data_IF_863250296139
#
_entry.id   IF_863250296139
#
_cell.length_a   1.000
_cell.length_b   1.000
_cell.length_c   1.000
_cell.angle_alpha   90.00
_cell.angle_beta   90.00
_cell.angle_gamma   90.00
#
_symmetry.space_group_name_H-M   'P 1'
#
loop_
_entity.id
_entity.type
_entity.pdbx_description
1 polymer ?
#
# COMPACT_ATOMS: atom_id res chain seq x y z
N UNK A 1 -22.87 22.58 -4.03
CA UNK A 1 -23.87 21.74 -3.98
C UNK A 1 -24.41 22.44 -5.46
N UNK A 2 -25.31 22.98 -5.23
CA UNK A 2 -25.66 23.95 -6.41
C UNK A 2 -25.03 23.20 -7.74
N UNK A 3 -23.69 23.81 -8.00
CA UNK A 3 -22.87 23.95 -8.81
C UNK A 3 -22.86 22.77 -9.76
N UNK A 4 -22.93 21.29 -8.91
CA UNK A 4 -22.19 19.69 -9.36
C UNK A 4 -23.99 18.75 -9.20
N UNK A 5 -24.15 19.07 -8.10
CA UNK A 5 -25.56 17.64 -8.13
C UNK A 5 -26.58 18.13 -8.92
N UNK A 6 -27.02 19.54 -9.08
CA UNK A 6 -28.21 19.91 -9.62
C UNK A 6 -27.95 19.22 -11.18
N UNK A 7 -26.95 19.68 -11.77
CA UNK A 7 -26.82 19.61 -13.05
C UNK A 7 -26.98 17.92 -13.08
N UNK A 8 -26.28 17.32 -12.14
CA UNK A 8 -26.20 15.85 -12.18
C UNK A 8 -27.60 15.30 -12.40
N UNK A 9 -28.70 15.28 -11.31
CA UNK A 9 -29.40 15.32 -11.37
C UNK A 9 -31.07 15.89 -12.97
N UNK A 10 -30.09 16.83 -13.44
CA UNK A 10 -30.76 17.48 -14.62
C UNK A 10 -30.60 15.85 -15.82
N UNK A 11 -29.38 15.76 -15.63
CA UNK A 11 -28.76 14.56 -16.90
C UNK A 11 -29.39 13.30 -16.66
N UNK A 12 -29.20 13.02 -15.28
CA UNK A 12 -28.95 11.07 -14.91
C UNK A 12 -30.28 11.16 -14.20
N UNK A 13 -31.16 12.21 -12.78
CA UNK A 13 -31.42 11.84 -12.27
C UNK A 13 -33.29 11.21 -12.79
N UNK A 14 -33.95 10.02 -11.75
CA UNK A 14 -35.36 10.13 -12.44
C UNK A 14 -36.05 10.83 -12.13
N UNK A 15 -36.68 11.66 -13.41
CA UNK A 15 -36.99 13.36 -13.44
C UNK A 15 -38.70 12.72 -12.67
N UNK A 16 -39.39 11.34 -12.69
CA UNK A 16 -40.59 11.34 -12.22
C UNK A 16 -40.31 11.69 -10.14
N UNK A 17 -39.38 11.27 -9.85
CA UNK A 17 -38.87 11.09 -8.53
C UNK A 17 -39.02 12.95 -7.70
N UNK A 18 -38.60 14.29 -9.47
CA UNK A 18 -38.76 15.54 -8.82
C UNK A 18 -39.81 15.75 -8.71
N UNK A 19 -41.20 15.41 -8.92
CA UNK A 19 -42.05 16.35 -8.87
C UNK A 19 -42.09 17.70 -9.66
N UNK A 20 -42.97 18.64 -8.63
CA UNK A 20 -42.79 20.02 -9.18
C UNK A 20 -41.77 20.46 -8.61
N UNK A 21 -40.68 20.53 -7.51
CA UNK A 21 -39.75 20.67 -6.97
C UNK A 21 -38.75 21.16 -8.15
N UNK A 22 -37.05 22.23 -8.13
CA UNK A 22 -36.55 22.59 -9.25
C UNK A 22 -35.90 21.35 -8.91
N UNK A 23 -34.32 21.07 -10.14
CA UNK A 23 -33.38 20.10 -9.57
C UNK A 23 -32.66 20.45 -8.51
N UNK A 24 -32.56 22.06 -8.11
CA UNK A 24 -31.18 22.65 -7.20
C UNK A 24 -32.88 21.41 -5.19
N UNK A 25 -33.88 21.74 -5.68
CA UNK A 25 -34.79 22.02 -4.27
C UNK A 25 -34.80 19.92 -4.24
N UNK A 26 -34.72 19.34 -5.28
CA UNK A 26 -34.80 17.95 -5.17
C UNK A 26 -33.23 17.27 -4.48
N UNK A 27 -32.69 18.44 -5.25
CA UNK A 27 -31.02 17.73 -4.63
C UNK A 27 -30.92 17.72 -3.32
N UNK A 28 -31.16 19.17 -3.08
CA UNK A 28 -31.62 19.22 -1.53
C UNK A 28 -32.31 18.74 -0.53
N UNK A 29 -33.50 18.24 -0.96
CA UNK A 29 -34.08 17.27 -0.32
C UNK A 29 -33.69 16.03 -0.56
N UNK A 30 -32.95 15.18 -1.18
CA UNK A 30 -32.31 13.78 -1.62
C UNK A 30 -30.94 13.95 -0.47
N UNK A 31 -30.64 15.06 -0.38
CA UNK A 31 -29.11 15.20 0.52
C UNK A 31 -29.23 15.60 2.27
N UNK A 32 -30.74 16.19 2.43
CA UNK A 32 -31.11 16.35 3.43
C UNK A 32 -31.43 14.79 4.19
N UNK A 33 -32.34 14.05 3.01
CA UNK A 33 -32.95 12.48 3.49
C UNK A 33 -31.84 11.90 4.14
N UNK A 34 -30.67 12.17 2.92
CA UNK A 34 -29.31 11.17 3.26
C UNK A 34 -28.61 11.76 4.21
N UNK A 35 -28.58 12.94 4.58
CA UNK A 35 -27.75 13.46 6.29
C UNK A 35 -28.53 12.65 7.37
N UNK A 36 -29.78 13.22 7.04
CA UNK A 36 -30.69 12.47 8.43
C UNK A 36 -30.61 11.60 8.89
N UNK A 37 -30.93 10.26 7.70
CA UNK A 37 -30.96 8.58 7.65
C UNK A 37 -29.52 8.24 8.23
N UNK A 38 -28.37 9.02 8.12
CA UNK A 38 -27.05 8.43 8.34
C UNK A 38 -26.38 9.25 9.41
N UNK A 39 -27.72 10.13 10.35
CA UNK A 39 -27.07 11.05 11.50
C UNK A 39 -26.08 11.69 11.38
N UNK A 40 -25.60 12.49 9.96
CA UNK A 40 -24.76 12.88 9.59
C UNK A 40 -25.02 14.33 9.46
N UNK A 41 -26.64 14.93 9.90
CA UNK A 41 -26.86 16.24 9.43
C UNK A 41 -26.55 17.62 10.09
N UNK A 42 -25.70 17.34 11.49
CA UNK A 42 -25.03 18.31 12.04
C UNK A 42 -23.44 18.45 12.05
N UNK A 43 -22.63 16.65 11.66
CA UNK A 43 -21.32 16.80 12.06
C UNK A 43 -20.89 16.13 10.52
N UNK A 44 -21.42 16.23 9.50
CA UNK A 44 -21.08 15.94 7.91
C UNK A 44 -19.82 17.03 7.49
N UNK A 45 -18.86 16.46 7.31
CA UNK A 45 -18.03 16.50 6.98
C UNK A 45 -16.50 16.80 7.89
N UNK A 46 -16.99 17.28 9.21
CA UNK A 46 -16.36 17.36 10.16
C UNK A 46 -14.50 16.95 10.32
N UNK A 47 -14.73 15.32 9.57
CA UNK A 47 -13.28 14.79 9.43
C UNK A 47 -13.29 14.22 8.32
N UNK A 48 -12.57 14.11 7.89
CA UNK A 48 -12.26 13.84 6.15
C UNK A 48 -10.97 12.48 6.31
N UNK A 49 -11.29 11.29 5.81
CA UNK A 49 -10.22 10.58 5.84
C UNK A 49 -10.23 9.89 4.32
N UNK A 50 -8.56 9.94 3.72
CA UNK A 50 -8.49 9.89 2.47
C UNK A 50 -7.44 8.58 2.48
N UNK A 51 -7.99 7.42 1.75
CA UNK A 51 -7.39 5.83 1.73
C UNK A 51 -6.83 5.75 0.31
N UNK A 52 -5.46 5.93 -0.44
CA UNK A 52 -5.02 5.10 -1.27
C UNK A 52 -4.78 4.21 -1.32
N UNK A 53 -5.01 3.15 -2.28
CA UNK A 53 -5.00 1.86 -1.88
C UNK A 53 -4.58 1.10 -3.84
N UNK A 54 -2.84 0.77 -4.04
CA UNK A 54 -2.41 0.15 -4.96
C UNK A 54 -1.47 -0.88 -5.21
N UNK A 55 -1.17 -1.71 -5.86
CA UNK A 55 0.01 -2.58 -5.81
C UNK A 55 1.15 -2.17 -5.45
N UNK A 56 1.20 -0.95 -5.81
CA UNK A 56 2.79 -0.47 -5.62
C UNK A 56 2.58 1.14 -5.40
N UNK A 57 3.73 1.98 -5.14
CA UNK A 57 3.51 3.54 -5.05
C UNK A 57 5.03 3.75 -5.12
N UNK A 58 5.43 4.89 -6.36
CA UNK A 58 6.60 5.57 -6.67
C UNK A 58 6.78 6.77 -5.61
N UNK A 59 7.97 7.08 -5.18
CA UNK A 59 8.58 8.11 -4.82
C UNK A 59 8.15 9.32 -4.65
N UNK A 60 7.49 10.05 -5.72
CA UNK A 60 6.73 11.37 -5.94
C UNK A 60 5.41 10.97 -5.15
N UNK A 61 4.88 10.24 -5.50
CA UNK A 61 3.54 9.26 -4.82
C UNK A 61 3.47 9.48 -3.10
N UNK A 62 4.88 9.01 -2.55
CA UNK A 62 4.47 8.34 -1.09
C UNK A 62 5.32 10.03 -0.49
N UNK A 63 6.56 10.88 -1.18
CA UNK A 63 6.62 11.88 -0.77
C UNK A 63 5.69 12.96 -0.71
N UNK A 64 4.25 13.18 -1.51
CA UNK A 64 3.33 13.59 -1.60
C UNK A 64 2.66 13.60 -0.29
N UNK A 65 2.29 12.41 -0.45
CA UNK A 65 1.49 11.81 0.90
C UNK A 65 1.80 12.03 2.03
N UNK A 66 3.50 11.63 2.15
CA UNK A 66 3.79 12.10 3.77
C UNK A 66 3.70 13.33 4.02
N UNK A 67 3.99 14.57 2.78
CA UNK A 67 4.09 15.86 2.95
C UNK A 67 2.30 16.36 3.57
N UNK A 68 1.59 15.66 3.03
CA UNK A 68 0.00 16.37 2.83
C UNK A 68 -0.33 15.96 4.59
N UNK A 69 0.42 14.45 4.68
CA UNK A 69 -0.35 13.95 6.07
C UNK A 69 0.46 14.92 6.84
N UNK A 70 1.57 15.21 7.22
CA UNK A 70 2.42 16.03 8.03
C UNK A 70 1.51 17.58 8.09
N UNK A 71 0.56 17.99 7.02
CA UNK A 71 0.29 19.49 7.07
C UNK A 71 -1.53 18.97 7.62
N UNK A 72 -1.74 18.05 8.42
CA UNK A 72 -2.58 17.54 8.67
C UNK A 72 -4.03 17.14 7.51
N UNK A 73 -3.80 16.90 6.50
CA UNK A 73 -4.66 15.91 5.70
C UNK A 73 -4.53 14.60 6.48
N UNK A 74 -5.71 13.88 6.58
CA UNK A 74 -6.15 12.44 6.90
C UNK A 74 -5.42 11.69 5.83
N UNK A 75 -4.44 11.43 5.21
CA UNK A 75 -4.31 10.37 4.45
C UNK A 75 -3.72 9.49 4.33
N UNK A 76 -3.72 8.12 3.87
CA UNK A 76 -2.63 6.53 4.29
C UNK A 76 -2.79 6.17 2.49
N UNK A 77 -1.37 5.33 2.66
CA UNK A 77 -1.61 4.61 1.60
C UNK A 77 -1.68 3.42 1.84
N UNK A 78 -2.19 1.87 0.83
CA UNK A 78 -1.93 0.94 0.79
C UNK A 78 -1.32 0.16 0.06
N UNK A 79 -0.81 -0.89 0.39
CA UNK A 79 -0.60 -1.83 -0.63
C UNK A 79 -1.95 -3.27 -0.75
N UNK A 80 -2.25 -3.55 -2.25
CA UNK A 80 -3.10 -4.79 -2.41
C UNK A 80 -2.40 -5.62 -3.23
N UNK A 81 -1.82 -6.70 -2.18
CA UNK A 81 -1.32 -7.86 -2.89
C UNK A 81 -1.85 -8.96 -3.22
N UNK A 82 -2.72 -9.53 -4.37
CA UNK A 82 -3.47 -10.99 -4.16
C UNK A 82 -2.58 -11.87 -4.23
N UNK A 83 -2.93 -12.81 -4.11
CA UNK A 83 -2.64 -14.45 -3.97
C UNK A 83 -3.65 -15.01 -4.64
N UNK A 84 -3.13 -15.90 -5.24
CA UNK A 84 -4.18 -17.73 -5.33
C UNK A 84 -3.55 -18.32 -4.73
N UNK A 85 -4.00 -19.07 -3.36
CA UNK A 85 -3.56 -20.39 -2.95
C UNK A 85 -4.90 -21.78 -2.93
N UNK A 86 -4.50 -22.19 -3.93
CA UNK A 86 -5.40 -23.46 -4.28
C UNK A 86 -6.37 -22.51 -5.42
N UNK A 87 -7.57 -23.25 -5.09
CA UNK A 87 -8.60 -21.95 -5.83
C UNK A 87 -9.35 -21.00 -5.11
N UNK A 88 -8.40 -20.25 -4.12
CA UNK A 88 -9.45 -19.47 -3.22
C UNK A 88 -8.50 -18.40 -3.58
N UNK A 89 -8.76 -17.16 -3.53
CA UNK A 89 -8.05 -15.68 -3.80
C UNK A 89 -8.34 -15.20 -2.50
N UNK A 90 -7.09 -14.30 -2.03
CA UNK A 90 -6.41 -13.83 -0.89
C UNK A 90 -5.93 -12.65 -1.38
N UNK A 91 -6.23 -11.69 -0.48
CA UNK A 91 -5.51 -10.16 -0.77
C UNK A 91 -4.76 -9.87 0.39
N UNK A 92 -3.58 -9.41 0.60
CA UNK A 92 -2.45 -9.28 1.65
C UNK A 92 -2.83 -7.25 1.40
N UNK A 93 -2.46 -6.83 2.20
CA UNK A 93 -3.44 -5.77 2.39
C UNK A 93 -1.98 -4.72 3.61
N UNK A 94 -1.10 -3.73 3.20
CA UNK A 94 0.03 -3.44 4.34
C UNK A 94 -0.18 -1.79 4.07
N UNK A 95 -0.41 -1.45 5.09
CA UNK A 95 -0.32 0.28 5.42
C UNK A 95 1.25 0.82 5.73
N UNK A 96 1.62 1.43 4.44
CA UNK A 96 2.65 2.31 4.46
C UNK A 96 2.77 3.71 4.86
N UNK A 97 2.24 4.03 4.93
CA UNK A 97 1.68 5.55 5.01
C UNK A 97 0.37 6.26 5.88
N UNK A 98 0.62 6.42 7.35
CA UNK A 98 1.61 6.95 8.01
C UNK A 98 2.20 5.69 8.53
N UNK A 99 3.04 5.09 8.61
CA UNK A 99 3.86 3.71 9.23
C UNK A 99 3.02 3.87 10.49
N UNK A 100 2.38 2.15 10.32
CA UNK A 100 1.76 1.59 11.64
C UNK A 100 2.21 2.12 13.11
N UNK A 101 3.47 2.37 12.81
CA UNK A 101 4.38 2.91 14.64
C UNK A 101 3.60 4.06 15.40
N UNK A 102 2.96 4.99 14.27
CA UNK A 102 2.66 6.29 15.31
C UNK A 102 1.14 6.30 15.28
N UNK A 103 0.14 5.78 15.00
CA UNK A 103 -1.53 5.81 15.57
C UNK A 103 -1.63 4.97 17.35
N UNK A 104 -0.10 3.92 17.29
CA UNK A 104 -0.61 3.33 18.60
C UNK A 104 -0.30 3.98 19.61
N UNK A 105 -0.23 5.37 19.61
CA UNK A 105 0.40 6.34 20.85
C UNK A 105 -0.39 7.46 21.06
N UNK A 106 -1.17 7.88 20.56
CA UNK A 106 -2.12 9.15 20.89
C UNK A 106 -3.43 8.69 21.87
N UNK A 107 -2.75 8.85 23.22
CA UNK A 107 -3.36 8.44 24.63
C UNK A 107 -3.92 10.37 24.32
N UNK A 108 -5.09 10.37 24.11
CA UNK A 108 -5.89 11.64 24.30
C UNK A 108 -5.13 11.94 25.82
N UNK A 109 -5.08 13.51 25.69
CA UNK A 109 -4.14 14.42 26.67
C UNK A 109 -5.26 15.03 27.60
N UNK A 110 -6.65 14.63 26.73
CA UNK A 110 -7.88 15.43 27.78
C UNK A 110 -8.58 14.71 29.20
N UNK A 111 -7.73 13.68 29.99
CA UNK A 111 -7.74 13.50 31.40
C UNK A 111 -7.33 13.85 32.48
N UNK A 112 -7.98 14.17 33.09
CA UNK A 112 -7.52 14.95 34.81
C UNK A 112 -7.07 14.32 35.28
N UNK A 113 -6.10 14.50 35.79
CA UNK A 113 -5.10 13.35 36.71
C UNK A 113 -6.29 12.85 38.01
N UNK A 114 -5.90 11.88 37.86
CA UNK A 114 -6.45 10.70 38.90
C UNK A 114 -6.86 9.45 38.99
N UNK A 115 -6.62 8.89 37.91
CA UNK A 115 -7.04 7.45 37.42
C UNK A 115 -5.43 6.62 37.50
N UNK A 116 -5.21 5.59 38.21
CA UNK A 116 -3.67 4.92 38.80
C UNK A 116 -3.62 4.04 36.90
N UNK A 117 -1.99 4.43 36.18
CA UNK A 117 -2.05 3.22 35.36
C UNK A 117 -1.89 2.22 35.58
N UNK A 118 -2.84 1.43 34.45
CA UNK A 118 -2.86 -0.12 34.20
C UNK A 118 -1.32 -0.06 34.00
N UNK A 119 -0.97 -1.28 34.59
CA UNK A 119 0.26 -1.58 34.55
C UNK A 119 0.21 -2.30 32.43
N UNK A 120 1.16 -1.71 31.93
CA UNK A 120 1.55 -2.21 30.64
C UNK A 120 1.98 -3.29 30.71
N UNK A 121 1.30 -4.33 29.81
CA UNK A 121 2.11 -5.37 29.66
C UNK A 121 3.11 -4.91 28.56
N UNK A 122 4.32 -5.00 28.94
CA UNK A 122 5.26 -5.06 28.11
C UNK A 122 5.07 -6.08 27.12
N UNK A 123 4.38 -5.87 25.82
CA UNK A 123 4.68 -6.21 24.92
C UNK A 123 6.05 -6.01 24.11
N UNK A 124 7.38 -6.53 23.52
CA UNK A 124 8.21 -6.32 22.89
C UNK A 124 7.80 -5.37 21.67
N UNK A 125 8.53 -4.09 21.71
CA UNK A 125 8.36 -3.74 20.36
C UNK A 125 8.62 -4.35 18.91
N UNK A 126 7.69 -4.62 18.10
CA UNK A 126 8.14 -4.74 16.94
C UNK A 126 9.45 -4.25 16.14
N UNK A 127 10.01 -4.88 15.96
CA UNK A 127 11.33 -4.62 15.45
C UNK A 127 10.90 -4.39 14.15
N UNK A 128 11.04 -2.95 13.63
CA UNK A 128 10.56 -3.24 11.85
C UNK A 128 11.88 -3.61 11.32
N UNK A 129 12.20 -4.78 10.57
CA UNK A 129 13.19 -5.26 10.35
C UNK A 129 13.38 -4.60 8.66
N UNK A 130 14.01 -3.81 8.80
CA UNK A 130 14.34 -3.42 6.84
C UNK A 130 14.78 -4.72 6.01
N UNK A 131 13.67 -4.97 4.93
CA UNK A 131 14.67 -5.94 4.32
C UNK A 131 15.56 -5.69 3.44
N UNK A 132 16.56 -6.97 3.30
CA UNK A 132 18.13 -6.31 3.03
C UNK A 132 18.29 -5.90 1.13
N UNK A 133 18.12 -5.05 0.79
CA UNK A 133 18.47 -4.97 -1.21
C UNK A 133 19.55 -6.25 -1.69
N UNK A 134 19.18 -6.01 -2.74
CA UNK A 134 19.91 -7.14 -3.89
C UNK A 134 21.33 -7.06 -3.81
N UNK A 135 21.97 -6.03 -3.87
CA UNK A 135 23.76 -5.86 -2.97
C UNK A 135 23.85 -6.79 -1.21
N UNK A 136 22.99 -6.51 -0.57
CA UNK A 136 23.08 -7.68 0.15
C UNK A 136 22.79 -8.82 0.18
N UNK A 137 22.38 -9.42 -0.85
CA UNK A 137 21.82 -10.37 -1.48
C UNK A 137 22.83 -11.49 -1.84
N UNK A 138 24.00 -10.72 -2.90
CA UNK A 138 24.47 -10.87 -3.48
C UNK A 138 25.91 -11.08 -2.49
N UNK A 139 26.40 -9.99 -1.80
CA UNK A 139 27.05 -9.67 -0.36
C UNK A 139 26.81 -11.67 0.51
N UNK A 140 25.43 -12.20 0.75
CA UNK A 140 25.14 -13.04 1.12
C UNK A 140 25.43 -14.21 0.36
N UNK A 141 25.56 -14.61 -0.36
CA UNK A 141 25.92 -15.35 -2.10
C UNK A 141 24.64 -16.09 -1.81
N UNK A 142 23.10 -15.11 -1.24
CA UNK A 142 22.14 -15.92 -1.10
C UNK A 142 21.43 -15.96 -2.85
N UNK A 143 22.01 -14.90 -3.50
CA UNK A 143 22.08 -14.91 -5.23
C UNK A 143 23.58 -14.76 -5.45
N UNK A 144 23.70 -15.03 -6.60
CA UNK A 144 25.06 -14.76 -7.33
C UNK A 144 24.84 -14.10 -8.79
N UNK A 145 26.04 -13.35 -9.29
CA UNK A 145 26.24 -13.30 -11.06
C UNK A 145 26.05 -13.75 -11.46
N UNK A 146 25.36 -13.83 -12.79
CA UNK A 146 25.07 -14.97 -13.23
C UNK A 146 23.96 -15.91 -13.16
N UNK A 147 23.03 -15.46 -12.21
CA UNK A 147 21.82 -16.31 -11.96
C UNK A 147 20.73 -15.17 -12.68
N UNK A 148 19.99 -16.72 -13.13
CA UNK A 148 18.87 -16.34 -14.12
C UNK A 148 17.58 -15.67 -13.45
N UNK A 149 16.86 -14.48 -13.57
CA UNK A 149 15.59 -14.20 -12.93
C UNK A 149 14.78 -14.30 -14.09
N UNK A 150 13.70 -15.04 -13.68
CA UNK A 150 12.19 -15.03 -14.20
C UNK A 150 11.21 -13.93 -13.75
N UNK A 151 10.79 -13.03 -14.69
CA UNK A 151 9.53 -12.45 -14.21
C UNK A 151 8.03 -13.46 -13.98
N UNK A 152 7.72 -13.29 -12.82
CA UNK A 152 6.14 -13.95 -12.00
C UNK A 152 5.28 -14.28 -13.21
N UNK A 153 5.27 -15.56 -13.91
CA UNK A 153 3.79 -15.71 -14.43
C UNK A 153 3.95 -15.03 -16.12
N UNK A 154 5.23 -14.89 -16.20
CA UNK A 154 5.89 -14.42 -17.48
C UNK A 154 7.03 -15.90 -18.04
N UNK A 155 7.34 -15.74 -19.11
CA UNK A 155 8.26 -16.58 -19.90
C UNK A 155 9.46 -16.01 -19.61
N UNK A 156 9.38 -14.60 -19.79
CA UNK A 156 10.72 -13.59 -20.33
C UNK A 156 12.16 -13.52 -18.75
N UNK A 157 13.04 -13.51 -19.04
CA UNK A 157 14.21 -13.78 -18.32
C UNK A 157 15.06 -12.87 -18.41
N UNK A 158 15.84 -12.53 -17.03
CA UNK A 158 17.19 -11.35 -17.41
C UNK A 158 18.28 -12.69 -16.04
N UNK A 159 19.58 -11.80 -16.76
CA UNK A 159 20.86 -12.36 -15.94
C UNK A 159 21.13 -11.12 -14.98
N UNK A 160 21.33 -12.07 -13.85
CA UNK A 160 21.51 -10.95 -12.78
C UNK A 160 23.15 -10.66 -12.30
N UNK A 161 23.51 -9.27 -12.87
CA UNK A 161 25.01 -8.87 -12.62
C UNK A 161 25.52 -8.39 -11.40
N UNK A 162 26.83 -8.69 -11.45
CA UNK A 162 27.59 -8.29 -9.55
C UNK A 162 27.18 -6.76 -8.83
N UNK A 163 26.57 -5.94 -9.85
CA UNK A 163 26.09 -4.51 -9.27
C UNK A 163 24.76 -4.78 -9.01
N UNK A 164 24.15 -5.80 -9.20
CA UNK A 164 22.57 -6.19 -8.63
C UNK A 164 21.84 -5.79 -10.17
N UNK A 165 22.17 -4.95 -11.08
CA UNK A 165 21.63 -4.74 -12.43
C UNK A 165 20.86 -6.04 -12.93
N UNK A 166 20.30 -6.28 -14.09
CA UNK A 166 20.15 -7.09 -14.85
C UNK A 166 20.18 -6.89 -15.93
N UNK A 167 20.35 -7.78 -17.04
CA UNK A 167 20.44 -7.81 -18.39
C UNK A 167 19.80 -8.62 -19.21
N UNK A 168 18.84 -8.00 -20.00
CA UNK A 168 17.92 -8.78 -20.46
C UNK A 168 17.88 -8.15 -21.80
N UNK A 169 17.79 -9.37 -22.74
CA UNK A 169 17.64 -9.26 -24.57
C UNK A 169 18.69 -8.32 -24.57
N UNK A 170 20.33 -8.45 -24.13
CA UNK A 170 21.58 -8.03 -24.67
C UNK A 170 21.40 -6.23 -24.04
N UNK A 171 20.47 -5.47 -23.28
CA UNK A 171 20.44 -4.35 -22.62
C UNK A 171 20.64 -4.35 -20.95
N UNK A 172 21.48 -3.58 -20.64
CA UNK A 172 21.84 -3.86 -18.82
C UNK A 172 20.48 -2.62 -18.51
N UNK A 173 19.37 -3.06 -17.41
CA UNK A 173 19.08 -2.04 -16.58
C UNK A 173 18.80 -2.79 -15.40
N UNK A 174 18.04 -1.52 -14.48
CA UNK A 174 17.73 -2.19 -13.01
C UNK A 174 16.36 -2.85 -13.00
N UNK A 175 16.65 -3.95 -12.17
CA UNK A 175 15.37 -5.08 -11.71
C UNK A 175 14.27 -4.32 -11.76
N UNK A 176 13.59 -3.59 -11.73
CA UNK A 176 12.57 -2.47 -11.30
C UNK A 176 12.45 -1.99 -12.58
N UNK A 177 12.87 -1.50 -13.59
CA UNK A 177 12.69 -1.31 -15.26
C UNK A 177 12.29 -2.16 -16.11
N UNK A 178 13.20 -3.08 -15.61
CA UNK A 178 13.00 -4.50 -16.29
C UNK A 178 11.89 -4.77 -16.08
N UNK A 179 11.14 -4.93 -15.08
CA UNK A 179 9.89 -5.35 -14.84
C UNK A 179 8.91 -4.62 -15.17
N UNK A 180 8.48 -3.48 -14.74
CA UNK A 180 8.30 -2.16 -14.95
C UNK A 180 7.54 -2.13 -16.71
N UNK A 181 8.82 -1.84 -17.31
CA UNK A 181 8.62 -1.90 -18.86
C UNK A 181 8.35 -3.30 -19.20
N UNK A 182 8.48 -4.65 -19.01
CA UNK A 182 7.90 -6.10 -19.01
C UNK A 182 6.02 -6.13 -18.91
N UNK A 183 5.84 -5.29 -17.99
CA UNK A 183 3.86 -5.44 -17.42
C UNK A 183 3.63 -4.34 -17.88
N UNK A 184 4.51 -3.16 -18.10
CA UNK A 184 3.48 -2.19 -18.56
C UNK A 184 2.78 -0.99 -17.36
N UNK A 185 3.43 -1.57 -16.25
CA UNK A 185 2.88 -0.86 -15.04
C UNK A 185 4.40 0.22 -14.20
N UNK A 186 3.45 1.58 -13.94
CA UNK A 186 4.04 2.74 -13.01
C UNK A 186 4.94 2.07 -12.37
N UNK A 187 4.69 1.12 -11.18
CA UNK A 187 5.53 0.99 -9.99
C UNK A 187 4.62 -1.03 -9.78
N UNK A 188 5.95 -1.66 -9.36
CA UNK A 188 6.01 -2.84 -9.05
C UNK A 188 7.03 -3.57 -8.55
N UNK A 189 6.40 -4.06 -6.74
CA UNK A 189 6.99 -4.97 -6.22
C UNK A 189 8.01 -5.94 -6.40
N UNK A 190 9.36 -5.66 -6.92
CA UNK A 190 10.32 -6.21 -7.84
C UNK A 190 10.80 -7.61 -7.32
N UNK A 191 10.98 -7.47 -5.86
CA UNK A 191 11.33 -9.22 -5.18
C UNK A 191 9.90 -9.65 -5.15
N UNK A 192 8.75 -9.73 -5.16
CA UNK A 192 7.65 -10.74 -5.44
C UNK A 192 7.85 -10.81 -7.14
N UNK A 193 7.74 -10.33 -7.97
CA UNK A 193 7.68 -10.45 -9.28
C UNK A 193 8.89 -11.14 -9.74
N UNK A 194 10.31 -10.81 -9.14
CA UNK A 194 11.56 -11.91 -9.33
C UNK A 194 11.53 -13.23 -8.92
N UNK A 195 11.41 -14.26 -9.39
CA UNK A 195 11.65 -15.10 -9.30
C UNK A 195 13.04 -15.93 -9.74
N UNK A 196 13.95 -16.52 -8.75
CA UNK A 196 14.91 -16.94 -8.81
C UNK A 196 15.05 -18.14 -9.39
N UNK A 197 15.45 -18.65 -10.53
CA UNK A 197 14.98 -19.65 -11.54
C UNK A 197 16.05 -21.20 -10.90
N UNK A 198 17.10 -21.08 -10.33
CA UNK A 198 17.90 -21.71 -9.69
C UNK A 198 17.12 -22.52 -8.49
N UNK A 199 16.05 -21.62 -7.61
CA UNK A 199 15.84 -21.83 -6.51
C UNK A 199 14.26 -22.04 -6.76
N UNK A 200 13.97 -21.68 -7.83
CA UNK A 200 12.21 -22.03 -7.84
C UNK A 200 11.33 -20.84 -7.08
N UNK A 201 11.98 -19.88 -6.07
CA UNK A 201 11.36 -19.11 -5.16
C UNK A 201 11.69 -17.45 -5.46
N UNK A 202 10.79 -16.76 -5.20
CA UNK A 202 10.77 -15.11 -5.23
C UNK A 202 11.99 -14.67 -4.42
N UNK A 203 12.30 -13.93 -4.76
CA UNK A 203 13.47 -12.81 -4.13
C UNK A 203 13.14 -12.54 -2.55
N UNK A 204 11.76 -12.16 -2.56
CA UNK A 204 11.33 -11.95 -1.40
C UNK A 204 11.24 -13.15 -0.44
N UNK A 205 10.72 -14.26 -1.13
CA UNK A 205 11.41 -15.51 -0.25
C UNK A 205 12.18 -15.62 0.51
N UNK A 206 13.10 -15.41 -0.33
CA UNK A 206 15.11 -15.73 -0.43
C UNK A 206 15.47 -15.07 0.77
N UNK A 207 15.02 -14.12 0.65
CA UNK A 207 15.12 -12.76 1.41
C UNK A 207 14.29 -13.27 3.20
N UNK A 208 13.47 -13.54 3.00
CA UNK A 208 13.04 -14.26 4.20
C UNK A 208 14.05 -15.01 4.88
N UNK A 209 13.92 -16.38 4.16
CA UNK A 209 14.85 -17.79 4.39
C UNK A 209 15.94 -16.97 5.38
N UNK A 210 16.67 -16.12 4.63
CA UNK A 210 17.84 -15.74 5.01
C UNK A 210 18.28 -14.64 5.80
N UNK A 211 17.23 -14.22 6.43
CA UNK A 211 16.89 -13.30 7.49
C UNK A 211 16.58 -14.37 8.47
N UNK A 212 15.80 -15.32 8.56
CA UNK A 212 15.83 -16.42 9.51
C UNK A 212 16.65 -16.86 10.01
N UNK A 213 17.33 -17.29 9.28
CA UNK A 213 19.01 -18.23 9.21
C UNK A 213 19.82 -16.98 10.01
N UNK A 214 20.00 -16.15 9.66
CA UNK A 214 21.05 -15.15 10.56
C UNK A 214 20.39 -14.81 11.87
N UNK A 215 18.99 -14.55 12.57
CA UNK A 215 18.02 -14.61 13.51
C UNK A 215 19.39 -15.81 14.20
N UNK A 216 19.44 -17.13 13.49
CA UNK A 216 19.36 -18.25 14.54
C UNK A 216 21.51 -18.67 15.11
N UNK A 217 21.97 -17.91 13.70
CA UNK A 217 23.07 -17.48 14.41
C UNK A 217 23.87 -16.60 14.98
N UNK A 218 23.02 -15.54 15.37
CA UNK A 218 23.07 -14.46 16.56
C UNK A 218 23.19 -14.80 17.81
N UNK A 219 22.50 -15.93 17.92
CA UNK A 219 22.05 -16.26 19.37
C UNK A 219 22.95 -17.53 20.06
N UNK A 220 24.33 -17.40 19.59
CA UNK A 220 25.03 -18.34 20.41
C UNK A 220 26.48 -17.00 21.29
#
# INVERSE_FOLDING_TARGET
>A
MQTVYAPYLEKYGDHAQKGELTYAEWGHRILDDFLAKNEAGVRFNEKQRIILAASDYDDLTLSSVAWLSQNGVDLSCYTLTPYLIGEDAYIHVDKLIPSIEYDDYYINLDRPAGTAPRAARDKPALKRRSLPKIDKLLAWGAVKAGDVIEAKDKPDEAVLLENGNVEAGGEEMSLQVWLKNLYGWSSIQTYVFAIHQASGKSLSAIRRDYMERDLDLGSE
#
